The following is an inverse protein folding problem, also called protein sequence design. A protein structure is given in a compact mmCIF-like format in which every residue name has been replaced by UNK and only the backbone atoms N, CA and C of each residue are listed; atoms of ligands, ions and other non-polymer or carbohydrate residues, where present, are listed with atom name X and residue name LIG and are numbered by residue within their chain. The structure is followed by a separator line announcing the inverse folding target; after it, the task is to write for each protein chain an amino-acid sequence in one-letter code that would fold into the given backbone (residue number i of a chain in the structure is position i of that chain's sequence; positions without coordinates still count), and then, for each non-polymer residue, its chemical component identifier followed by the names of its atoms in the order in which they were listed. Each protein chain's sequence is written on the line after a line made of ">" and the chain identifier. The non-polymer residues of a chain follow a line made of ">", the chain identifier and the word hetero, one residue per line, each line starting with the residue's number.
data_IF_552310059544
#
_entry.id   IF_552310059544
#
_cell.length_a   1.000
_cell.length_b   1.000
_cell.length_c   1.000
_cell.angle_alpha   90.00
_cell.angle_beta   90.00
_cell.angle_gamma   90.00
#
_symmetry.space_group_name_H-M   'P 1'
#
loop_
_entity.id
_entity.type
_entity.pdbx_description
1 polymer ?
#
# COMPACT_ATOMS: atom_id res chain seq x y z
N UNK A 1 -20.89 -1.05 4.05
CA UNK A 1 -20.26 0.26 3.22
C UNK A 1 -20.85 0.50 2.21
N UNK A 2 -20.83 2.24 2.17
CA UNK A 2 -21.37 2.93 1.28
C UNK A 2 -20.49 3.02 -0.36
N UNK A 3 -21.47 2.98 -1.33
CA UNK A 3 -20.95 3.26 -2.81
C UNK A 3 -19.17 3.77 -2.57
N UNK A 4 -18.98 4.80 -2.15
CA UNK A 4 -17.39 5.27 -1.92
C UNK A 4 -16.42 3.89 -1.17
N UNK A 5 -17.55 4.14 -0.34
CA UNK A 5 -15.99 3.14 0.88
C UNK A 5 -16.00 1.59 -0.47
N UNK A 6 -17.30 0.85 -1.11
CA UNK A 6 -16.95 -0.36 -1.74
C UNK A 6 -15.81 0.33 -2.99
N UNK A 7 -15.92 1.19 -3.50
CA UNK A 7 -15.05 1.83 -4.23
C UNK A 7 -13.56 1.39 -4.00
N UNK A 8 -13.65 2.13 -2.46
CA UNK A 8 -12.19 2.10 -2.20
C UNK A 8 -11.57 1.17 -1.80
N UNK A 9 -12.56 0.28 -1.05
CA UNK A 9 -11.91 -1.48 -0.18
C UNK A 9 -11.69 -2.41 -2.55
N UNK A 10 -12.00 -1.85 -3.11
CA UNK A 10 -11.70 -2.48 -4.80
C UNK A 10 -10.28 -2.03 -5.03
N UNK A 11 -9.87 -1.13 -5.09
CA UNK A 11 -8.97 0.01 -4.97
C UNK A 11 -7.73 -0.68 -3.91
N UNK A 12 -8.15 -0.82 -3.11
CA UNK A 12 -7.08 -1.57 -2.06
C UNK A 12 -6.64 -3.35 -2.33
N UNK A 13 -7.60 -4.46 -3.07
CA UNK A 13 -7.89 -5.17 -3.74
C UNK A 13 -6.85 -5.31 -4.56
N UNK A 14 -6.87 -3.99 -5.91
CA UNK A 14 -5.95 -3.88 -6.69
C UNK A 14 -4.50 -3.68 -6.28
N UNK A 15 -4.79 -2.96 -5.42
CA UNK A 15 -2.87 -2.88 -4.48
C UNK A 15 -2.23 -3.68 -4.29
N UNK A 16 -3.44 -4.56 -3.37
CA UNK A 16 -2.78 -5.96 -2.65
C UNK A 16 -2.42 -6.97 -4.23
N UNK A 17 -2.69 -6.76 -5.31
CA UNK A 17 -2.89 -8.11 -6.61
C UNK A 17 -1.40 -6.98 -6.71
N UNK A 18 -1.34 -5.69 -7.14
CA UNK A 18 -0.03 -5.24 -7.53
C UNK A 18 1.05 -5.75 -6.91
N UNK A 19 1.06 -5.82 -5.58
CA UNK A 19 2.26 -6.16 -4.37
C UNK A 19 2.44 -7.68 -4.93
N UNK A 20 1.57 -8.41 -4.66
CA UNK A 20 1.68 -9.38 -4.70
C UNK A 20 1.94 -10.17 -6.42
N UNK A 21 2.03 -9.33 -7.32
CA UNK A 21 2.62 -9.63 -8.99
C UNK A 21 3.85 -8.47 -9.08
N UNK A 22 4.28 -8.23 -8.02
CA UNK A 22 5.86 -7.06 -8.01
C UNK A 22 5.37 -6.32 -9.06
N UNK A 23 4.38 -5.60 -9.84
CA UNK A 23 3.83 -5.08 -10.64
C UNK A 23 3.51 -3.07 -9.92
N UNK A 24 5.08 -2.84 -9.92
CA UNK A 24 4.89 -1.22 -9.87
C UNK A 24 4.51 -0.20 -10.91
N UNK A 25 4.13 -0.62 -12.04
CA UNK A 25 3.25 -0.08 -12.85
C UNK A 25 1.47 0.10 -13.07
N UNK A 26 1.28 -1.05 -12.16
CA UNK A 26 -0.25 -1.23 -11.38
C UNK A 26 -0.48 -0.18 -10.30
N UNK A 27 0.37 -0.64 -9.27
CA UNK A 27 1.08 -0.10 -8.44
C UNK A 27 0.61 1.78 -8.35
N UNK A 28 1.75 2.64 -9.39
CA UNK A 28 1.63 3.86 -9.67
C UNK A 28 0.29 4.41 -10.17
N UNK A 29 -0.44 3.78 -10.37
CA UNK A 29 -2.11 4.12 -11.45
C UNK A 29 -2.93 4.27 -10.56
N UNK A 30 -2.88 3.61 -9.50
CA UNK A 30 -3.48 3.74 -8.10
C UNK A 30 -3.47 5.41 -7.16
N UNK A 31 -1.78 5.50 -7.30
CA UNK A 31 -1.70 7.02 -6.20
C UNK A 31 -1.98 8.01 -7.18
N UNK A 32 -2.56 9.24 -6.60
CA UNK A 32 -2.21 10.53 -7.04
C UNK A 32 -0.87 11.05 -7.68
N UNK A 33 -0.97 12.05 -8.73
CA UNK A 33 0.52 12.42 -8.79
C UNK A 33 1.04 13.22 -7.69
N UNK A 34 0.89 13.63 -6.78
CA UNK A 34 1.39 14.27 -5.82
C UNK A 34 1.73 12.94 -4.65
N UNK A 35 1.44 11.73 -4.37
CA UNK A 35 1.22 10.43 -3.98
C UNK A 35 2.76 10.18 -3.14
N UNK A 36 1.93 10.54 -1.70
CA UNK A 36 3.61 10.01 -0.63
C UNK A 36 3.38 8.09 -0.19
N UNK A 37 4.63 7.99 -0.81
CA UNK A 37 4.66 6.79 0.37
C UNK A 37 5.60 6.20 1.43
N UNK A 38 5.29 5.95 2.56
CA UNK A 38 6.26 6.18 3.54
C UNK A 38 6.41 4.73 4.40
N UNK A 39 7.21 4.38 3.62
CA UNK A 39 8.24 2.61 4.44
C UNK A 39 8.77 2.72 5.74
N UNK A 40 8.58 1.53 5.98
CA UNK A 40 9.56 1.32 7.47
C UNK A 40 10.94 1.81 7.06
N UNK A 41 11.97 2.28 7.95
CA UNK A 41 13.34 2.32 8.16
C UNK A 41 13.72 3.23 6.45
N UNK A 42 12.63 4.07 6.12
CA UNK A 42 13.35 4.86 4.77
C UNK A 42 12.60 6.58 4.75
N UNK A 43 13.19 7.50 4.00
CA UNK A 43 12.57 8.24 4.02
C UNK A 43 11.60 7.93 2.95
N UNK A 44 10.46 9.44 3.16
CA UNK A 44 9.35 9.06 2.04
C UNK A 44 9.40 9.49 0.76
N UNK A 45 8.81 8.53 -0.03
CA UNK A 45 9.05 9.09 -1.87
C UNK A 45 7.00 10.37 -1.88
N UNK A 46 8.28 11.32 -2.31
CA UNK A 46 7.20 12.35 -2.50
C UNK A 46 6.86 12.24 -3.99
N UNK A 47 5.40 12.31 -4.66
CA UNK A 47 5.39 12.29 -5.96
C UNK A 47 5.74 10.98 -7.14
N UNK A 48 4.43 10.68 -7.81
CA UNK A 48 4.63 9.55 -8.20
C UNK A 48 5.28 8.86 -8.69
N UNK A 49 6.64 9.70 -9.25
CA UNK A 49 7.71 8.98 -10.01
C UNK A 49 9.07 8.61 -8.89
N UNK A 50 8.85 9.56 -7.76
CA UNK A 50 9.39 8.60 -6.69
C UNK A 50 9.13 8.05 -6.30
N UNK A 51 7.73 7.66 -5.83
CA UNK A 51 7.04 6.29 -5.09
C UNK A 51 6.97 4.82 -6.69
N UNK A 52 7.27 5.24 -7.99
CA UNK A 52 7.74 4.07 -8.43
C UNK A 52 9.29 3.73 -8.16
N UNK A 53 10.20 4.87 -8.67
CA UNK A 53 11.32 4.05 -7.74
C UNK A 53 11.25 3.77 -6.85
N UNK A 54 10.66 3.62 -5.82
CA UNK A 54 10.25 2.63 -4.13
C UNK A 54 10.25 2.02 -4.43
N UNK A 55 9.23 1.74 -5.59
CA UNK A 55 7.94 0.06 -5.64
C UNK A 55 9.49 -0.71 -6.31
N UNK A 56 9.36 -0.33 -7.52
CA UNK A 56 10.70 -1.05 -8.33
C UNK A 56 11.99 -1.48 -7.11
N UNK A 57 12.39 -0.96 -6.76
CA UNK A 57 13.71 -0.55 -5.52
C UNK A 57 12.83 -2.10 -4.50
N UNK A 58 11.90 -1.86 -3.88
CA UNK A 58 10.81 -2.83 -2.88
C UNK A 58 10.84 -4.31 -4.06
N UNK A 59 10.52 -4.23 -5.11
CA UNK A 59 10.04 -5.19 -5.82
C UNK A 59 11.60 -6.19 -6.16
N UNK A 60 12.38 -5.49 -6.61
CA UNK A 60 13.80 -6.22 -6.94
C UNK A 60 14.40 -6.31 -5.49
N UNK A 61 14.31 -6.01 -4.28
CA UNK A 61 14.89 -6.68 -3.56
C UNK A 61 14.12 -8.12 -2.20
N UNK A 62 12.48 -7.71 -2.90
CA UNK A 62 11.44 -8.63 -1.71
C UNK A 62 10.66 -8.74 -2.91
N UNK A 63 10.26 -10.25 -2.58
CA UNK A 63 8.58 -10.78 -3.74
C UNK A 63 7.67 -10.84 -2.11
N UNK A 64 6.61 -10.12 -2.49
CA UNK A 64 5.38 -10.83 -0.93
C UNK A 64 4.37 -11.18 -1.60
N UNK A 65 3.95 -12.08 -0.68
CA UNK A 65 2.79 -12.85 -0.85
C UNK A 65 2.03 -12.30 0.27
N UNK A 66 0.72 -11.02 0.05
CA UNK A 66 0.07 -10.73 1.46
C UNK A 66 -1.31 -10.78 1.52
N UNK A 67 -2.23 -10.95 2.40
CA UNK A 67 -3.47 -10.13 1.93
C UNK A 67 -4.12 -9.54 2.95
N UNK A 68 -4.40 -8.67 2.46
CA UNK A 68 -5.18 -7.56 3.24
C UNK A 68 -6.71 -7.95 4.21
N UNK A 69 -6.70 -6.64 5.04
CA UNK A 69 -7.94 -7.27 5.72
C UNK A 69 -8.20 -6.02 6.22
N UNK A 70 -9.36 -5.11 5.43
CA UNK A 70 -9.56 -3.96 5.58
C UNK A 70 -10.34 -3.56 7.27
N UNK A 71 -9.93 -2.97 8.09
CA UNK A 71 -10.44 -2.54 8.95
C UNK A 71 -11.32 -1.60 9.40
N UNK A 72 -10.94 -0.53 9.02
CA UNK A 72 -12.00 1.04 8.69
C UNK A 72 -12.11 1.28 7.48
N UNK A 73 -13.00 2.05 6.98
CA UNK A 73 -13.23 3.17 5.93
C UNK A 73 -13.87 4.21 6.57
N UNK A 74 -13.37 5.15 6.03
CA UNK A 74 -14.16 6.66 7.12
C UNK A 74 -13.90 7.60 5.85
N UNK A 75 -14.68 8.28 4.93
CA UNK A 75 -15.18 9.41 4.30
C UNK A 75 -15.05 10.43 5.17
N UNK A 76 -14.22 11.58 5.17
CA UNK A 76 -13.86 12.38 6.12
C UNK A 76 -14.20 14.01 5.20
N UNK A 77 -14.04 13.83 3.89
CA UNK A 77 -14.73 14.75 3.50
C UNK A 77 -15.29 14.54 2.14
N UNK A 78 -16.18 15.16 1.25
CA UNK A 78 -16.50 15.01 -0.27
C UNK A 78 -15.91 14.01 -0.76
N UNK A 79 -14.62 14.70 -0.99
CA UNK A 79 -13.19 14.17 -1.94
C UNK A 79 -11.86 13.06 -1.25
N UNK A 80 -12.37 12.93 0.54
CA UNK A 80 -11.45 12.48 1.23
C UNK A 80 -11.52 11.33 1.91
N UNK A 81 -11.00 10.40 1.94
CA UNK A 81 -11.39 9.29 2.96
C UNK A 81 -9.77 8.65 3.98
N UNK A 82 -10.12 8.46 5.01
CA UNK A 82 -9.03 7.67 5.76
C UNK A 82 -9.07 6.55 6.03
N UNK A 83 -8.30 4.82 5.88
CA UNK A 83 -8.45 4.01 5.65
C UNK A 83 -7.77 3.41 6.44
N UNK A 84 -8.16 2.16 7.47
CA UNK A 84 -7.41 1.31 7.67
C UNK A 84 -7.08 0.08 7.74
N UNK A 85 -6.01 -0.49 7.20
CA UNK A 85 -5.62 -2.19 7.28
C UNK A 85 -5.01 -2.74 7.74
N UNK A 86 -5.25 -3.99 7.97
CA UNK A 86 -4.20 -4.78 8.36
C UNK A 86 -3.51 -5.91 7.36
N UNK A 87 -2.37 -6.16 7.11
CA UNK A 87 -1.65 -7.00 6.32
C UNK A 87 -0.90 -8.44 6.84
N UNK A 88 -1.21 -9.82 6.08
CA UNK A 88 -0.79 -10.85 6.79
C UNK A 88 -0.23 -11.46 5.77
N UNK A 89 0.79 -12.44 5.57
CA UNK A 89 1.41 -13.24 4.56
C UNK A 89 2.79 -13.99 4.70
N UNK A 90 3.97 -13.42 3.72
CA UNK A 90 5.17 -13.78 3.43
C UNK A 90 5.86 -12.64 2.84
N UNK A 91 7.11 -12.47 2.94
CA UNK A 91 8.18 -12.15 2.48
C UNK A 91 9.39 -12.61 2.14
N UNK A 92 9.89 -12.94 1.00
CA UNK A 92 11.30 -13.70 0.43
C UNK A 92 12.21 -12.38 0.14
N UNK A 93 13.19 -12.95 0.55
CA UNK A 93 14.24 -11.81 -0.13
C UNK A 93 15.27 -12.63 -1.26
N UNK A 94 14.77 -11.59 -1.93
CA UNK A 94 15.29 -12.07 -3.56
C UNK A 94 16.52 -12.86 -3.63
N UNK A 95 17.62 -11.97 -3.22
CA UNK A 95 18.61 -11.97 -3.02
C UNK A 95 19.69 -13.27 -2.71
N UNK A 96 18.86 -14.07 -1.25
CA UNK A 96 19.06 -15.29 -0.41
C UNK A 96 18.09 -16.19 -0.79
N UNK A 97 17.13 -16.29 -1.21
CA UNK A 97 15.56 -17.05 -1.02
C UNK A 97 14.98 -17.22 0.07
N UNK A 98 15.14 -16.65 0.70
CA UNK A 98 14.95 -17.10 2.68
C UNK A 98 13.45 -16.39 2.67
N UNK A 99 12.95 -17.15 3.16
CA UNK A 99 11.20 -16.44 3.47
C UNK A 99 10.87 -16.03 5.06
N UNK A 100 10.33 -15.11 5.11
CA UNK A 100 9.98 -14.72 6.71
C UNK A 100 8.26 -14.99 6.53
N UNK A 101 7.63 -14.50 8.12
CA UNK A 101 6.45 -14.20 8.23
C UNK A 101 6.38 -12.66 7.88
N UNK A 102 5.60 -11.89 6.99
CA UNK A 102 5.18 -10.73 7.18
C UNK A 102 3.55 -10.15 7.88
N UNK A 103 4.35 -9.19 8.50
CA UNK A 103 2.78 -8.66 8.89
C UNK A 103 2.99 -7.18 9.16
N UNK A 104 2.15 -6.46 9.13
CA UNK A 104 1.87 -5.39 9.12
C UNK A 104 0.14 -4.67 9.59
N UNK A 105 0.30 -3.03 10.15
CA UNK A 105 -0.75 -2.20 10.00
C UNK A 105 -0.77 -1.19 9.54
N UNK A 106 -1.73 -0.88 8.45
CA UNK A 106 -1.41 0.39 7.58
C UNK A 106 -2.46 1.58 7.50
N UNK A 107 -2.10 2.67 7.46
CA UNK A 107 -2.59 3.82 6.98
C UNK A 107 -2.47 4.65 6.02
N UNK A 108 -3.86 4.56 5.17
CA UNK A 108 -4.10 5.41 4.22
C UNK A 108 -4.91 6.59 3.90
N UNK A 109 -4.30 7.67 3.55
CA UNK A 109 -5.27 8.65 3.00
C UNK A 109 -5.66 8.65 1.85
N UNK A 110 -6.96 8.53 1.40
CA UNK A 110 -7.70 8.24 -0.38
C UNK A 110 -8.20 9.74 -0.91
N UNK A 111 -7.87 10.09 -1.42
CA UNK A 111 -8.19 11.13 -2.42
C UNK A 111 -9.07 11.07 -3.56
N UNK A 112 -10.36 11.63 -3.84
CA UNK A 112 -10.82 11.18 -5.35
C UNK A 112 -10.33 12.59 -6.33
N UNK A 113 -9.90 12.08 -7.85
CA UNK A 113 -9.34 12.99 -8.37
C UNK A 113 -10.24 12.58 -10.01
N UNK A 114 -10.43 13.45 -10.23
CA UNK A 114 -12.09 13.00 -11.24
C UNK A 114 -12.88 12.17 -11.30
N UNK A 115 -13.45 12.29 -10.31
CA UNK A 115 -13.88 11.22 -9.35
C UNK A 115 -13.71 9.88 -9.67
N UNK A 116 -12.27 9.79 -9.64
CA UNK A 116 -11.42 7.92 -9.18
C UNK A 116 -10.68 8.25 -7.86
N UNK A 117 -11.45 7.56 -6.82
CA UNK A 117 -10.55 7.53 -5.76
C UNK A 117 -8.92 6.63 -5.97
N UNK A 118 -7.81 7.32 -5.31
CA UNK A 118 -6.66 7.08 -5.66
C UNK A 118 -5.82 7.39 -4.05
N UNK A 119 -4.93 6.58 -3.57
CA UNK A 119 -3.81 6.86 -2.80
C UNK A 119 -3.17 7.83 -3.01
N UNK A 120 -3.64 8.62 -1.54
CA UNK A 120 -2.51 10.23 -1.71
C UNK A 120 -1.46 10.05 -0.87
N UNK A 121 -1.72 9.52 0.39
CA UNK A 121 -0.54 9.12 1.33
C UNK A 121 -1.24 7.74 1.67
N UNK A 122 0.33 6.96 1.88
CA UNK A 122 0.56 5.28 2.47
C UNK A 122 1.59 5.78 3.42
N UNK A 123 1.41 4.77 4.85
CA UNK A 123 2.38 5.25 5.91
C UNK A 123 1.58 3.28 6.33
N UNK A 124 2.84 2.45 6.60
CA UNK A 124 2.53 1.11 7.50
C UNK A 124 3.91 0.99 8.26
N UNK A 125 3.36 0.45 9.29
CA UNK A 125 4.57 -0.74 10.39
C UNK A 125 4.39 -1.83 10.40
N UNK A 126 5.40 -2.34 10.78
CA UNK A 126 5.47 -4.10 11.11
C UNK A 126 4.56 -3.87 12.27
N UNK A 127 3.76 -5.37 12.20
CA UNK A 127 3.53 -5.91 13.88
C UNK A 127 4.01 -7.17 14.22
N UNK A 128 5.33 -7.38 13.66
CA UNK A 128 5.90 -8.70 14.24
C UNK A 128 6.86 -8.45 15.20
N UNK A 129 7.18 -9.35 16.11
CA UNK A 129 7.93 -8.83 17.17
C UNK A 129 9.44 -8.69 16.88
N UNK A 130 9.76 -7.27 17.93
CA UNK A 130 11.29 -7.29 17.38
C UNK A 130 11.97 -8.15 17.35
N UNK A 131 13.02 -8.21 15.92
CA UNK A 131 13.94 -9.24 16.26
C UNK A 131 14.95 -9.36 17.41
N UNK A 132 15.02 -10.07 18.11
CA UNK A 132 15.68 -10.85 18.91
C UNK A 132 17.80 -10.56 19.01
#
# INVERSE_FOLDING_TARGET
>A
MNTDEQTIAAVLMDYQDALNKSDAEAVIKLYTSDGVFMPQHSPSSVGVDAVRLAYDAVFRAITLKVDFEVAEIRQIATDWAIVRTNSAGTVKINATGIDAPEANQELFVFQRIEGTWKIARYCFSTINPPRA
#
